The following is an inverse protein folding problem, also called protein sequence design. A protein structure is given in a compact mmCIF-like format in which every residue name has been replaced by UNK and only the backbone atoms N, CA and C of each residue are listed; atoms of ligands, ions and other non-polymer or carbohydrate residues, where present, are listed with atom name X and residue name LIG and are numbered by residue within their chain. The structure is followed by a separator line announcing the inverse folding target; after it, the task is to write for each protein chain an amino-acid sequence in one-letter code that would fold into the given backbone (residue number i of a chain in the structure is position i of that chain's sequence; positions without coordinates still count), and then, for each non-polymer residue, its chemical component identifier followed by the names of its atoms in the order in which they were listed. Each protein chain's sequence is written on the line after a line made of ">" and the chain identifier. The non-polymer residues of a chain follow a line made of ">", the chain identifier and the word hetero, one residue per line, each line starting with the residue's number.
data_IF_004460995453
#
_entry.id   IF_004460995453
#
_cell.length_a   1.000
_cell.length_b   1.000
_cell.length_c   1.000
_cell.angle_alpha   90.00
_cell.angle_beta   90.00
_cell.angle_gamma   90.00
#
_symmetry.space_group_name_H-M   'P 1'
#
loop_
_entity.id
_entity.type
_entity.pdbx_description
1 polymer ?
#
# COMPACT_ATOMS: atom_id res chain seq x y z
N UNK A 1 -23.16 8.83 -0.50
CA UNK A 1 -22.83 8.80 0.84
C UNK A 1 -21.20 9.13 1.04
N UNK A 2 -20.83 10.57 2.10
CA UNK A 2 -19.47 10.40 2.34
C UNK A 2 -19.49 8.93 3.67
N UNK A 3 -18.66 7.98 3.71
CA UNK A 3 -18.48 7.39 5.06
C UNK A 3 -17.34 8.29 5.38
N UNK A 4 -17.56 9.05 6.29
CA UNK A 4 -16.77 9.29 7.31
C UNK A 4 -16.08 8.70 8.23
N UNK A 5 -14.91 8.21 8.00
CA UNK A 5 -14.15 7.31 9.05
C UNK A 5 -13.23 8.46 9.87
N UNK A 6 -13.18 8.54 11.29
CA UNK A 6 -13.09 8.99 11.90
C UNK A 6 -11.16 9.24 12.70
N UNK A 7 -11.20 7.39 11.77
CA UNK A 7 -9.91 6.29 12.03
C UNK A 7 -9.54 6.74 10.50
N UNK A 8 -7.56 6.10 10.56
CA UNK A 8 -7.06 5.69 9.06
C UNK A 8 -7.75 4.42 8.69
N UNK A 9 -7.52 4.18 7.11
CA UNK A 9 -8.11 3.24 6.30
C UNK A 9 -7.39 2.29 5.91
N UNK A 10 -7.18 1.15 6.06
CA UNK A 10 -6.32 -0.02 5.79
C UNK A 10 -6.96 -0.71 4.66
N UNK A 11 -6.09 -0.27 2.98
CA UNK A 11 -6.83 -0.82 1.76
C UNK A 11 -5.95 -1.86 1.71
N UNK A 12 -6.13 -3.30 1.40
CA UNK A 12 -5.22 -4.03 0.67
C UNK A 12 -5.78 -4.42 -0.82
N UNK A 13 -4.45 -3.87 -1.47
CA UNK A 13 -4.06 -3.93 -2.77
C UNK A 13 -3.74 -4.88 -3.43
N UNK A 14 -4.15 -5.89 -4.22
CA UNK A 14 -3.62 -6.61 -5.17
C UNK A 14 -2.61 -6.35 -6.52
N UNK A 15 -1.56 -6.61 -6.64
CA UNK A 15 -0.45 -6.02 -7.09
C UNK A 15 -0.41 -6.88 -8.61
N UNK A 16 -0.68 -6.87 -9.75
CA UNK A 16 -0.29 -7.28 -11.06
C UNK A 16 0.81 -8.17 -11.53
N UNK A 17 0.36 -9.46 -11.56
CA UNK A 17 1.67 -10.84 -11.40
C UNK A 17 2.45 -10.97 -13.24
N UNK A 18 2.29 -9.79 -13.90
CA UNK A 18 3.39 -9.49 -14.96
C UNK A 18 2.85 -8.34 -15.79
N UNK A 19 1.27 -8.30 -16.11
CA UNK A 19 0.94 -7.27 -16.71
C UNK A 19 0.21 -6.01 -15.76
N UNK A 20 0.85 -4.55 -16.64
CA UNK A 20 0.57 -3.16 -15.85
C UNK A 20 -0.87 -3.28 -16.26
N UNK A 21 -1.32 -3.55 -17.26
CA UNK A 21 -2.66 -3.60 -18.06
C UNK A 21 -3.65 -4.17 -16.49
N UNK A 22 -3.27 -5.44 -15.67
CA UNK A 22 -4.11 -5.91 -15.11
C UNK A 22 -4.97 -5.14 -13.61
N UNK A 23 -3.81 -3.98 -13.45
CA UNK A 23 -4.00 -3.14 -12.27
C UNK A 23 -5.94 -2.07 -12.77
N UNK A 24 -6.27 -2.37 -11.84
CA UNK A 24 -7.74 -2.05 -11.51
C UNK A 24 -7.38 -0.25 -11.37
N UNK A 25 -8.29 0.53 -11.86
CA UNK A 25 -8.18 1.70 -11.25
C UNK A 25 -8.58 2.52 -9.69
N UNK A 26 -9.21 1.43 -9.24
CA UNK A 26 -9.34 1.43 -7.72
C UNK A 26 -8.25 0.94 -6.92
N UNK A 27 -7.51 0.33 -7.13
CA UNK A 27 -5.97 -0.19 -6.76
C UNK A 27 -5.66 1.42 -7.25
N UNK A 28 -5.21 1.79 -8.40
CA UNK A 28 -4.08 2.82 -8.50
C UNK A 28 -4.06 3.75 -7.78
N UNK A 29 -5.63 4.70 -7.60
CA UNK A 29 -6.70 5.72 -6.89
C UNK A 29 -5.71 5.57 -5.37
N UNK A 30 -6.08 4.44 -4.90
CA UNK A 30 -5.80 4.02 -3.62
C UNK A 30 -3.71 3.86 -2.94
N UNK A 31 -3.54 3.23 -4.21
CA UNK A 31 -2.32 3.66 -4.15
C UNK A 31 -1.21 5.06 -3.93
N UNK A 32 -2.05 5.92 -4.74
CA UNK A 32 -1.95 7.53 -5.28
C UNK A 32 -2.32 8.23 -3.58
N UNK A 33 -3.75 7.81 -2.92
CA UNK A 33 -3.63 8.09 -1.71
C UNK A 33 -3.18 8.10 -0.61
N UNK A 34 -2.42 7.17 -0.89
CA UNK A 34 -1.72 6.14 0.80
C UNK A 34 -0.89 7.17 1.03
N UNK A 35 -0.61 7.56 1.78
CA UNK A 35 0.15 8.22 3.18
C UNK A 35 1.59 7.39 3.45
N UNK A 36 1.54 6.20 3.14
CA UNK A 36 1.87 5.04 3.89
C UNK A 36 1.67 3.43 2.66
N UNK A 37 2.26 2.85 2.47
CA UNK A 37 2.24 1.88 2.04
C UNK A 37 3.73 0.59 2.78
N UNK A 38 2.60 -0.37 3.29
CA UNK A 38 3.01 -1.42 3.74
C UNK A 38 3.15 -3.00 2.72
N UNK A 39 4.36 -3.14 2.32
CA UNK A 39 4.51 -4.26 1.20
C UNK A 39 5.59 -5.12 1.59
N UNK A 40 5.66 -6.52 1.15
CA UNK A 40 6.34 -7.75 1.24
C UNK A 40 8.26 -7.60 1.03
N UNK A 41 8.41 -6.50 -0.26
CA UNK A 41 9.74 -6.42 -0.68
C UNK A 41 9.12 -4.74 -1.31
N UNK A 42 9.86 -3.99 -0.61
CA UNK A 42 9.80 -2.61 -0.91
C UNK A 42 10.63 -2.14 -2.15
N UNK A 43 11.37 -3.06 -2.83
CA UNK A 43 12.19 -2.26 -4.05
C UNK A 43 11.25 -3.10 -5.47
N UNK A 44 10.58 -3.91 -4.95
CA UNK A 44 9.87 -4.37 -6.56
C UNK A 44 8.42 -3.86 -6.08
N UNK A 45 7.88 -2.92 -4.78
CA UNK A 45 6.79 -2.09 -4.87
C UNK A 45 6.98 -0.79 -5.54
N UNK A 46 8.42 -0.29 -4.94
CA UNK A 46 8.95 0.86 -5.80
C UNK A 46 9.09 0.67 -7.19
N UNK A 47 9.13 -0.36 -7.68
CA UNK A 47 9.34 -0.57 -9.10
C UNK A 47 8.00 -0.58 -9.93
N UNK A 48 7.14 -1.06 -9.71
CA UNK A 48 5.78 -0.86 -9.73
C UNK A 48 5.04 0.23 -10.05
N UNK A 49 5.55 1.21 -8.42
CA UNK A 49 4.84 2.61 -8.20
C UNK A 49 5.30 3.37 -9.09
N UNK A 50 6.93 3.36 -9.59
CA UNK A 50 7.52 3.83 -11.12
C UNK A 50 6.63 3.53 -12.65
N UNK A 51 6.57 2.13 -12.57
CA UNK A 51 6.09 1.85 -13.77
C UNK A 51 4.81 2.07 -13.83
N UNK A 52 4.31 2.59 -13.16
CA UNK A 52 2.75 3.23 -12.84
C UNK A 52 2.32 4.74 -13.37
N UNK A 53 3.46 5.74 -12.84
CA UNK A 53 3.60 6.90 -12.74
C UNK A 53 2.97 7.20 -11.43
N UNK A 54 3.22 6.43 -10.21
CA UNK A 54 2.63 6.62 -8.80
C UNK A 54 3.99 7.23 -8.17
N UNK A 55 3.94 8.89 -7.66
CA UNK A 55 5.21 8.63 -7.03
C UNK A 55 4.86 8.05 -5.45
N UNK A 56 6.12 7.72 -5.17
CA UNK A 56 6.15 6.92 -3.92
C UNK A 56 6.06 7.47 -2.53
N UNK A 57 4.86 6.80 -1.68
CA UNK A 57 4.92 7.47 -0.34
C UNK A 57 5.88 6.76 0.26
N UNK A 58 5.73 6.97 1.88
CA UNK A 58 6.62 6.47 2.44
C UNK A 58 6.09 4.74 2.49
N UNK A 59 7.40 4.28 2.06
CA UNK A 59 7.04 2.59 2.47
C UNK A 59 7.94 1.69 3.77
N UNK A 60 7.23 0.64 4.01
CA UNK A 60 7.74 -0.36 4.77
C UNK A 60 7.73 -1.30 4.26
N UNK A 61 8.62 -2.17 4.75
CA UNK A 61 8.85 -3.75 4.46
C UNK A 61 7.74 -4.45 5.47
N UNK A 62 7.15 -5.32 5.55
CA UNK A 62 6.32 -6.17 6.06
C UNK A 62 6.26 -7.11 5.60
N UNK A 63 6.62 -8.27 5.78
CA UNK A 63 6.92 -9.98 5.86
C UNK A 63 7.32 -10.56 6.88
N UNK A 64 6.67 -12.23 6.86
CA UNK A 64 6.82 -13.00 8.16
C UNK A 64 7.77 -12.46 9.32
N UNK A 65 9.00 -12.45 8.65
CA UNK A 65 10.02 -12.37 10.01
C UNK A 65 9.87 -11.22 10.25
N UNK A 66 8.90 -9.85 10.21
CA UNK A 66 8.86 -8.42 10.65
C UNK A 66 7.68 -8.44 11.08
N UNK A 67 6.57 -9.48 11.21
CA UNK A 67 5.35 -9.28 11.50
C UNK A 67 4.95 -8.89 12.63
N UNK A 68 5.59 -9.71 13.42
CA UNK A 68 5.02 -9.47 14.72
C UNK A 68 5.35 -8.49 15.72
N UNK A 69 6.15 -7.91 15.06
CA UNK A 69 6.95 -6.83 15.87
C UNK A 69 6.24 -5.08 14.92
N UNK A 70 6.13 -5.61 14.07
CA UNK A 70 5.49 -4.16 13.12
C UNK A 70 3.84 -3.83 13.35
N UNK A 71 2.94 -5.10 13.21
CA UNK A 71 2.11 -5.15 13.44
C UNK A 71 1.05 -4.34 14.11
N UNK A 72 1.85 -3.52 15.43
CA UNK A 72 1.23 -2.96 16.32
C UNK A 72 1.31 -1.24 15.80
N UNK A 73 2.84 -0.90 15.18
CA UNK A 73 3.39 0.47 14.54
C UNK A 73 2.28 0.63 13.12
N UNK A 74 1.85 -0.13 12.77
CA UNK A 74 0.86 -0.14 11.52
C UNK A 74 -0.35 0.05 11.88
N UNK A 75 -1.01 -0.48 13.05
CA UNK A 75 -2.37 -0.28 13.85
C UNK A 75 -2.13 0.97 14.23
N UNK A 76 -1.05 1.90 15.09
CA UNK A 76 -0.71 3.03 15.20
C UNK A 76 -0.78 4.06 14.18
N UNK A 77 -0.57 3.61 13.14
CA UNK A 77 -0.71 4.61 12.06
C UNK A 77 -2.10 4.76 11.05
N UNK A 78 -2.93 3.55 11.78
CA UNK A 78 -4.18 3.83 11.80
C UNK A 78 -4.82 4.14 12.24
N UNK A 79 -4.65 4.10 13.71
CA UNK A 79 -6.07 4.83 14.38
C UNK A 79 -5.85 6.25 14.56
#
# INVERSE_FOLDING_TARGET
>A
MKNQVDSGVLRVVGTPIGNLGDMSERARQALVEAEFIACEDTRRSGQLLRLLGIKAPKMMSFYKENEGFKTAGVVDMVA
#
